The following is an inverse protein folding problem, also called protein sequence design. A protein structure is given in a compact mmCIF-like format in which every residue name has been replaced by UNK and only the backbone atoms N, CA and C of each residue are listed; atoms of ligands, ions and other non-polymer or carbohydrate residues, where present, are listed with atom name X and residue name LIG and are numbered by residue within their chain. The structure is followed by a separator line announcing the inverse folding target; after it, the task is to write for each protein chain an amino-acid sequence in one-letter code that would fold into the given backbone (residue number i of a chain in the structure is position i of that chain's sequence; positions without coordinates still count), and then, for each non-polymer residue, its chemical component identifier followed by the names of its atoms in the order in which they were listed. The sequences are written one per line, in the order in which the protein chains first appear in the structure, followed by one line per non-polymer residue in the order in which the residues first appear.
data_IF_655052863535
#
_entry.id   IF_655052863535
#
_cell.length_a   1.000
_cell.length_b   1.000
_cell.length_c   1.000
_cell.angle_alpha   90.00
_cell.angle_beta   90.00
_cell.angle_gamma   90.00
#
_symmetry.space_group_name_H-M   'P 1'
#
loop_
_entity.id
_entity.type
_entity.pdbx_description
1 polymer ?
#
# COMPACT_ATOMS: atom_id res chain seq x y z
N UNK A 1 25.17 4.54 18.68
CA UNK A 1 24.32 5.05 18.44
C UNK A 1 23.47 3.89 17.81
N UNK A 2 21.98 3.31 17.94
CA UNK A 2 21.12 2.66 16.90
C UNK A 2 20.91 2.76 15.91
N UNK A 3 21.19 2.35 14.89
CA UNK A 3 20.50 2.23 13.69
C UNK A 3 18.84 2.32 13.51
N UNK A 4 18.48 3.17 13.15
CA UNK A 4 17.01 2.89 12.21
C UNK A 4 16.60 1.74 11.96
N UNK A 5 15.29 1.28 12.22
CA UNK A 5 15.08 0.33 11.60
C UNK A 5 14.28 0.68 10.70
N UNK A 6 14.23 -0.22 9.19
CA UNK A 6 13.77 0.20 8.09
C UNK A 6 12.01 0.29 8.44
N UNK A 7 11.42 0.96 7.31
CA UNK A 7 10.06 0.75 7.67
C UNK A 7 9.93 -0.18 6.27
N UNK A 8 8.84 -1.35 7.37
CA UNK A 8 8.45 -2.45 6.12
C UNK A 8 7.24 -2.70 5.62
N UNK A 9 7.23 -3.09 4.20
CA UNK A 9 6.39 -2.39 3.18
C UNK A 9 6.27 -4.40 2.93
N UNK A 10 4.48 -4.31 2.96
CA UNK A 10 3.79 -5.27 2.06
C UNK A 10 3.39 -4.84 0.74
N UNK A 11 3.86 -5.27 -0.36
CA UNK A 11 3.34 -5.06 -1.59
C UNK A 11 1.87 -5.72 -2.40
N UNK A 12 0.71 -5.53 -2.49
CA UNK A 12 -0.01 -6.64 -3.11
C UNK A 12 -0.84 -6.25 -4.24
N UNK A 13 -0.77 -7.02 -5.10
CA UNK A 13 -1.30 -6.40 -6.90
C UNK A 13 -1.35 -8.26 -7.22
N UNK A 14 -2.27 -8.57 -8.02
CA UNK A 14 -2.20 -9.31 -9.14
C UNK A 14 -1.27 -9.60 -10.03
N UNK A 15 -0.99 -8.52 -10.74
CA UNK A 15 -0.14 -8.38 -11.55
C UNK A 15 1.49 -8.68 -11.38
N UNK A 16 2.31 -9.44 -11.65
CA UNK A 16 4.00 -9.80 -11.02
C UNK A 16 4.43 -8.61 -11.73
N UNK A 17 4.61 -8.43 -12.74
CA UNK A 17 5.40 -7.72 -13.21
C UNK A 17 5.14 -5.64 -12.83
N UNK A 18 3.96 -6.03 -11.96
CA UNK A 18 3.73 -4.16 -11.44
C UNK A 18 4.16 -4.34 -10.11
N UNK A 19 4.07 -5.72 -9.47
CA UNK A 19 4.44 -6.40 -8.06
C UNK A 19 6.00 -5.51 -7.93
N UNK A 20 6.70 -6.37 -9.09
CA UNK A 20 8.16 -6.54 -9.49
C UNK A 20 8.82 -4.60 -9.80
N UNK A 21 7.94 -4.03 -10.31
CA UNK A 21 8.26 -2.58 -10.71
C UNK A 21 8.13 -1.50 -9.09
N UNK A 22 7.04 -2.20 -8.25
CA UNK A 22 6.87 -1.20 -7.10
C UNK A 22 7.92 -1.56 -6.14
N UNK A 23 8.57 -3.15 -5.65
CA UNK A 23 9.40 -3.14 -5.27
C UNK A 23 10.84 -2.80 -6.00
N UNK A 24 11.19 -2.87 -7.33
CA UNK A 24 12.19 -1.99 -7.84
C UNK A 24 12.05 -0.50 -7.36
N UNK A 25 11.44 0.49 -6.72
CA UNK A 25 11.22 1.40 -6.31
C UNK A 25 11.12 1.43 -4.81
N UNK A 26 10.81 0.74 -4.24
CA UNK A 26 10.83 0.74 -2.85
C UNK A 26 12.45 0.14 -2.37
N UNK A 27 13.16 -0.33 -2.92
CA UNK A 27 14.55 -0.95 -2.75
C UNK A 27 15.77 -0.28 -2.74
N UNK A 28 14.90 1.24 -3.72
CA UNK A 28 16.11 2.18 -3.66
C UNK A 28 15.96 2.83 -2.71
N UNK A 29 15.43 2.75 -1.85
CA UNK A 29 15.27 3.84 -0.61
C UNK A 29 15.90 2.98 0.69
N UNK A 30 16.91 3.18 1.17
CA UNK A 30 18.07 2.57 2.43
C UNK A 30 16.88 1.98 3.73
N UNK A 31 15.80 3.00 3.75
CA UNK A 31 15.64 3.39 4.97
C UNK A 31 13.43 2.39 4.86
N UNK A 32 13.58 1.91 3.58
CA UNK A 32 12.54 0.91 2.97
C UNK A 32 12.49 -0.33 3.02
N UNK A 33 12.05 -1.47 3.31
CA UNK A 33 11.99 -2.62 2.79
C UNK A 33 10.92 -3.43 2.72
N UNK A 34 11.34 -4.29 1.52
CA UNK A 34 9.96 -4.86 1.37
C UNK A 34 9.78 -6.46 2.03
N UNK A 35 9.26 -6.54 3.01
CA UNK A 35 8.95 -7.67 3.60
C UNK A 35 8.02 -8.86 3.07
N UNK A 36 7.28 -8.45 2.08
CA UNK A 36 6.64 -9.44 1.61
C UNK A 36 5.87 -9.52 0.29
N UNK A 37 4.97 -10.13 -0.57
CA UNK A 37 4.56 -9.60 -1.52
C UNK A 37 2.85 -10.59 -1.39
N UNK A 38 1.51 -10.04 -1.91
CA UNK A 38 0.59 -10.58 -1.99
C UNK A 38 -0.12 -10.65 -3.25
N UNK A 39 -0.84 -11.72 -4.16
CA UNK A 39 -1.30 -11.64 -4.96
C UNK A 39 -2.96 -11.86 -5.55
N UNK A 40 -3.25 -11.73 -4.03
CA UNK A 40 -5.08 -11.69 -4.22
C UNK A 40 -5.85 -10.67 -2.48
N UNK A 41 -6.64 -10.70 -2.33
CA UNK A 41 -7.08 -10.04 -1.12
C UNK A 41 -6.81 -10.58 0.47
N UNK A 42 -7.42 -11.98 -0.25
CA UNK A 42 -7.03 -12.98 0.85
C UNK A 42 -5.31 -13.13 1.96
N UNK A 43 -4.29 -13.39 0.52
CA UNK A 43 -3.40 -13.45 0.91
C UNK A 43 -2.62 -12.60 1.56
N UNK A 44 -3.16 -10.93 0.84
CA UNK A 44 -2.97 -9.76 1.92
C UNK A 44 -3.29 -9.90 2.89
N UNK A 45 -4.65 -10.23 3.52
CA UNK A 45 -4.89 -9.95 4.96
C UNK A 45 -4.14 -11.07 6.16
N UNK A 46 -3.79 -12.40 4.92
CA UNK A 46 -3.04 -13.17 6.16
C UNK A 46 -1.59 -12.54 6.22
N UNK A 47 -1.47 -12.09 5.31
CA UNK A 47 0.77 -11.91 5.31
C UNK A 47 0.54 -10.05 5.86
N UNK A 48 -0.89 -9.44 6.20
CA UNK A 48 -0.76 -8.46 6.99
C UNK A 48 -0.56 -8.76 8.45
N UNK A 49 -1.82 -9.81 8.84
CA UNK A 49 -1.61 -10.24 10.31
C UNK A 49 -0.28 -10.75 10.52
N UNK A 50 0.10 -11.70 9.72
CA UNK A 50 1.60 -12.41 10.26
C UNK A 50 2.67 -11.51 10.18
N UNK A 51 3.13 -10.82 9.34
CA UNK A 51 3.90 -9.50 9.10
C UNK A 51 4.12 -8.20 9.67
N UNK A 52 2.64 -7.90 10.18
CA UNK A 52 2.34 -6.73 11.03
C UNK A 52 3.61 -5.68 10.12
N UNK A 53 2.94 -5.26 9.00
CA UNK A 53 3.84 -4.43 8.00
C UNK A 53 3.60 -2.90 9.00
N UNK A 54 4.44 -2.06 8.46
CA UNK A 54 4.35 -0.44 8.72
C UNK A 54 3.56 -0.04 7.62
N UNK A 55 3.45 -0.71 6.66
CA UNK A 55 3.31 0.17 5.40
C UNK A 55 2.52 -1.04 4.24
N UNK A 56 1.29 -0.88 3.67
CA UNK A 56 0.61 -1.81 2.76
C UNK A 56 0.31 -1.02 1.52
N UNK A 57 0.80 -1.43 0.17
CA UNK A 57 0.69 -0.63 -1.06
C UNK A 57 -0.34 -1.74 -1.60
N UNK A 58 -1.93 -1.40 -1.66
CA UNK A 58 -2.84 -2.07 -1.96
C UNK A 58 -3.41 -1.95 -3.03
N UNK A 59 -3.32 -2.51 -4.15
CA UNK A 59 -4.54 -2.60 -5.16
C UNK A 59 -6.06 -2.95 -5.02
N UNK A 60 -7.17 -2.05 -5.21
CA UNK A 60 -7.68 -2.55 -5.26
C UNK A 60 -8.68 -3.54 -6.06
N UNK A 61 -8.18 -4.00 -7.06
CA UNK A 61 -8.95 -4.85 -8.16
C UNK A 61 -8.28 -5.70 -8.15
N UNK A 62 -8.52 -6.67 -6.79
CA UNK A 62 -7.73 -8.00 -6.91
C UNK A 62 -8.87 -9.39 -6.69
N UNK A 63 -8.36 -10.48 -7.34
CA UNK A 63 -9.23 -11.62 -6.65
C UNK A 63 -9.42 -12.04 -5.57
N UNK A 64 -10.04 -13.07 -5.14
CA UNK A 64 -10.88 -13.71 -4.31
C UNK A 64 -11.78 -12.62 -3.22
N UNK A 65 -10.73 -11.51 -2.38
CA UNK A 65 -11.22 -10.44 -2.05
C UNK A 65 -10.54 -9.29 -2.78
N UNK A 66 -11.74 -8.39 -2.77
CA UNK A 66 -11.41 -7.01 -3.30
C UNK A 66 -10.69 -6.18 -2.35
N UNK A 67 -9.48 -5.37 -3.33
CA UNK A 67 -8.60 -4.23 -2.32
C UNK A 67 -9.56 -3.68 -1.13
N UNK A 68 -10.55 -3.28 -1.48
CA UNK A 68 -11.60 -2.38 -0.33
C UNK A 68 -12.07 -3.44 0.83
N UNK A 69 -12.49 -4.57 0.23
CA UNK A 69 -12.59 -5.48 1.75
C UNK A 69 -11.36 -6.08 2.40
N UNK A 70 -10.64 -6.19 1.60
CA UNK A 70 -9.01 -6.58 2.19
C UNK A 70 -8.89 -5.26 3.53
N UNK A 71 -8.74 -4.08 2.97
CA UNK A 71 -8.67 -2.96 3.70
C UNK A 71 -9.10 -2.93 4.77
N UNK A 72 -11.06 -2.84 4.94
CA UNK A 72 -11.75 -3.55 5.92
C UNK A 72 -10.86 -4.27 6.84
N UNK A 73 -10.91 -5.94 6.65
CA UNK A 73 -10.33 -6.31 7.30
C UNK A 73 -9.00 -6.35 8.15
N UNK A 74 -8.13 -5.73 7.39
CA UNK A 74 -6.37 -5.35 7.73
C UNK A 74 -7.03 -4.55 8.92
N UNK A 75 -7.79 -3.27 8.73
CA UNK A 75 -7.76 -2.46 9.45
C UNK A 75 -8.11 -2.66 10.90
N UNK A 76 -9.31 -3.81 10.71
CA UNK A 76 -9.56 -4.71 11.98
C UNK A 76 -8.36 -5.18 12.50
N UNK A 77 -7.63 -5.85 11.82
CA UNK A 77 -6.82 -7.28 12.31
C UNK A 77 -5.18 -6.89 12.73
N UNK A 78 -4.71 -5.50 12.01
CA UNK A 78 -3.11 -4.99 11.86
C UNK A 78 -3.91 -2.95 12.03
N UNK A 79 -4.77 -2.78 12.52
CA UNK A 79 -4.78 -1.37 12.83
C UNK A 79 -3.42 -0.40 12.89
N UNK A 80 -2.19 -0.80 13.23
CA UNK A 80 -1.08 -0.29 13.13
C UNK A 80 -0.45 -0.18 11.67
N UNK A 81 -1.10 -1.22 10.89
CA UNK A 81 -0.52 -1.12 9.55
C UNK A 81 -1.14 -0.07 8.49
N UNK A 82 -0.25 0.96 8.14
CA UNK A 82 -0.69 2.26 7.15
C UNK A 82 -1.01 1.46 5.75
N UNK A 83 -2.43 1.94 4.82
CA UNK A 83 -2.60 1.34 3.79
C UNK A 83 -2.29 2.66 2.82
N UNK A 84 -2.09 2.61 1.89
CA UNK A 84 -1.57 3.17 0.48
C UNK A 84 -2.38 2.49 -0.73
N UNK A 85 -3.32 3.16 -1.44
CA UNK A 85 -4.09 1.73 -2.39
C UNK A 85 -3.16 2.47 -3.69
N UNK A 86 -3.37 1.73 -4.37
CA UNK A 86 -2.12 1.86 -5.87
C UNK A 86 -3.20 1.32 -6.88
N UNK A 87 -3.88 1.68 -7.50
CA UNK A 87 -4.96 1.36 -7.93
C UNK A 87 -5.36 2.01 -9.50
N UNK A 88 -5.47 1.87 -11.06
CA UNK A 88 -6.13 2.22 -11.86
C UNK A 88 -7.34 3.06 -11.67
N UNK A 89 -7.72 2.95 -10.71
CA UNK A 89 -9.41 3.96 -10.73
C UNK A 89 -8.52 5.18 -10.42
N UNK A 90 -9.36 6.19 -10.96
CA UNK A 90 -9.19 7.32 -10.33
C UNK A 90 -10.71 8.25 -9.98
N UNK A 91 -11.67 7.63 -10.40
CA UNK A 91 -13.06 8.22 -10.05
C UNK A 91 -12.56 8.83 -8.44
N UNK A 92 -13.49 10.28 -8.42
CA UNK A 92 -13.39 10.52 -7.01
C UNK A 92 -14.35 9.91 -5.79
N UNK A 93 -15.28 8.96 -6.37
CA UNK A 93 -15.65 8.17 -5.85
C UNK A 93 -15.15 7.49 -4.84
N UNK A 94 -14.82 6.45 -6.06
CA UNK A 94 -13.64 5.65 -5.53
C UNK A 94 -12.34 6.16 -4.19
N UNK A 95 -11.97 7.27 -4.54
CA UNK A 95 -10.92 7.63 -3.94
C UNK A 95 -11.79 8.01 -2.93
N UNK A 96 -12.78 8.33 -2.39
CA UNK A 96 -13.42 9.10 -1.03
C UNK A 96 -13.45 7.95 -0.47
N UNK A 97 -14.29 6.50 -1.55
CA UNK A 97 -14.29 5.18 -0.55
C UNK A 97 -13.05 5.20 0.59
N UNK A 98 -12.16 5.15 -0.35
CA UNK A 98 -10.87 4.97 -0.02
C UNK A 98 -10.75 5.16 1.06
N UNK A 99 -10.14 6.43 1.26
CA UNK A 99 -10.42 7.51 2.04
C UNK A 99 -11.25 7.09 3.65
N UNK A 100 -12.48 7.13 3.02
CA UNK A 100 -13.22 6.95 4.36
C UNK A 100 -13.18 5.89 5.33
N UNK A 101 -12.22 4.68 4.60
CA UNK A 101 -11.92 3.53 5.25
C UNK A 101 -10.63 3.85 5.76
N UNK A 102 -10.13 4.79 5.86
CA UNK A 102 -9.50 4.68 6.92
C UNK A 102 -7.29 4.78 6.32
N UNK A 103 -7.78 4.90 5.09
CA UNK A 103 -6.41 4.51 4.20
C UNK A 103 -5.68 6.03 4.18
N UNK A 104 -4.32 6.02 4.19
CA UNK A 104 -3.51 7.13 4.52
C UNK A 104 -3.11 7.29 3.01
N UNK A 105 -3.42 6.69 2.06
CA UNK A 105 -3.06 7.39 0.76
C UNK A 105 -3.50 6.91 -0.55
N UNK A 106 -3.73 7.63 -1.67
CA UNK A 106 -4.28 6.68 -3.10
C UNK A 106 -3.23 7.30 -3.88
N UNK A 107 -2.76 6.65 -4.96
CA UNK A 107 -1.88 6.75 -6.11
C UNK A 107 -2.55 6.13 -7.39
N UNK A 108 -3.06 6.99 -8.38
CA UNK A 108 -3.35 6.26 -9.23
C UNK A 108 -2.17 5.75 -9.91
N UNK A 109 -2.02 4.68 -10.80
CA UNK A 109 -1.42 4.05 -11.27
C UNK A 109 -0.30 4.35 -12.56
N UNK A 110 -0.77 5.21 -13.28
CA UNK A 110 -0.35 5.87 -14.01
C UNK A 110 0.47 6.98 -13.61
N UNK A 111 -0.01 7.70 -12.52
CA UNK A 111 1.34 8.58 -11.85
C UNK A 111 2.44 7.77 -11.23
N UNK A 112 2.37 6.53 -10.71
CA UNK A 112 3.08 5.81 -9.79
C UNK A 112 4.39 5.99 -9.66
N UNK A 113 4.95 6.56 -11.14
CA UNK A 113 6.48 6.48 -11.39
C UNK A 113 6.88 7.98 -10.78
N UNK A 114 5.95 9.02 -10.73
CA UNK A 114 6.52 10.18 -10.24
C UNK A 114 6.21 10.03 -9.08
N UNK A 115 5.05 9.93 -8.31
CA UNK A 115 4.49 9.82 -7.48
C UNK A 115 4.33 9.08 -5.63
N UNK A 116 4.98 7.15 -6.58
CA UNK A 116 5.07 6.37 -5.37
C UNK A 116 5.83 6.85 -4.18
N UNK A 117 7.35 7.21 -4.67
CA UNK A 117 7.86 7.27 -3.60
C UNK A 117 7.65 8.73 -2.40
N UNK A 118 7.14 9.94 -2.85
CA UNK A 118 6.63 11.03 -2.19
C UNK A 118 5.63 10.53 -1.66
N UNK A 119 4.86 9.74 -1.77
CA UNK A 119 3.29 9.42 -1.31
C UNK A 119 3.75 8.26 0.30
N UNK A 120 4.80 7.22 -0.46
CA UNK A 120 5.63 6.57 0.89
C UNK A 120 5.68 7.42 2.02
N UNK A 121 7.07 8.36 0.86
CA UNK A 121 7.30 8.53 2.27
C UNK A 121 6.67 9.62 3.12
N UNK A 122 5.38 10.74 2.65
CA UNK A 122 4.78 11.30 2.83
C UNK A 122 3.51 10.90 4.24
N UNK A 123 3.61 9.39 3.93
CA UNK A 123 2.81 8.20 4.85
C UNK A 123 3.05 7.91 6.02
N UNK A 124 4.90 7.96 5.78
CA UNK A 124 5.44 7.38 6.91
C UNK A 124 5.60 8.91 7.78
N UNK A 125 5.75 10.22 7.45
CA UNK A 125 5.76 10.99 8.24
C UNK A 125 4.53 11.60 9.06
N UNK A 126 3.49 10.79 8.40
CA UNK A 126 2.06 10.75 9.30
C UNK A 126 1.53 11.54 8.46
N UNK A 127 1.27 12.18 7.52
CA UNK A 127 0.51 12.74 6.83
C UNK A 127 -0.15 12.27 5.72
N UNK A 128 -0.94 12.51 4.80
CA UNK A 128 -2.29 11.76 3.91
C UNK A 128 -1.51 12.40 2.36
N UNK A 129 -1.57 11.52 1.55
CA UNK A 129 -1.22 11.64 0.22
C UNK A 129 -2.49 11.17 -0.58
N UNK A 130 -2.60 12.17 -1.49
CA UNK A 130 -3.61 11.28 -2.86
C UNK A 130 -3.12 12.13 -4.19
N UNK A 131 -3.27 11.61 -5.47
CA UNK A 131 -2.79 11.49 -6.28
C UNK A 131 -3.56 12.71 -6.93
N UNK A 132 -2.89 13.46 -7.68
CA UNK A 132 -3.56 14.82 -8.73
C UNK A 132 -3.81 16.49 -7.12
N UNK A 133 -3.10 15.76 -6.32
CA UNK A 133 -3.42 17.38 -5.31
C UNK A 133 -2.38 17.85 -4.61
#
# INVERSE_FOLDING_TARGET
MSARQPFRVLVVDDFEPWRDFVSSKIVMKPQLQVVGEASDGLEAVQKAVELKPDLILLDIGLPTLSGIEAARQIRKLAPESKIIFLSQESSAEIVQEALSLGAWGYVVKTMAESELLTAVETVISGKKFVSGT
#
